data_IF_747674965869
#
_entry.id   IF_747674965869
#
_cell.length_a   1.000
_cell.length_b   1.000
_cell.length_c   1.000
_cell.angle_alpha   90.00
_cell.angle_beta   90.00
_cell.angle_gamma   90.00
#
_symmetry.space_group_name_H-M   'P 1'
#
loop_
_entity.id
_entity.type
_entity.pdbx_description
1 polymer ?
#
# COMPACT_ATOMS: atom_id res chain seq x y z
N UNK A 1 -32.67 -31.14 36.42
CA UNK A 1 -31.27 -30.02 35.89
C UNK A 1 -31.29 -30.34 34.83
N UNK A 2 -32.19 -30.20 33.63
CA UNK A 2 -32.19 -30.56 32.33
C UNK A 2 -32.55 -29.93 31.29
N UNK A 3 -32.24 -28.52 30.90
CA UNK A 3 -32.63 -27.84 30.43
C UNK A 3 -31.39 -26.79 30.02
N UNK A 4 -30.33 -27.33 29.69
CA UNK A 4 -29.21 -26.05 29.84
C UNK A 4 -28.47 -27.24 28.32
N UNK A 5 -28.32 -28.34 28.84
CA UNK A 5 -27.79 -29.50 27.78
C UNK A 5 -28.04 -29.26 26.65
N UNK A 6 -30.08 -29.36 26.39
CA UNK A 6 -30.60 -29.24 25.34
C UNK A 6 -30.50 -28.40 24.32
N UNK A 7 -30.08 -27.11 25.25
CA UNK A 7 -29.83 -25.84 24.06
C UNK A 7 -28.53 -25.83 23.88
N UNK A 8 -27.21 -26.34 24.58
CA UNK A 8 -26.24 -26.22 23.45
C UNK A 8 -26.12 -27.10 22.62
N UNK A 9 -26.54 -28.32 22.35
CA UNK A 9 -26.73 -29.67 21.60
C UNK A 9 -27.25 -29.01 20.10
N UNK A 10 -28.91 -27.97 20.72
CA UNK A 10 -29.07 -28.01 19.74
C UNK A 10 -28.31 -26.55 18.06
N UNK A 11 -27.60 -25.85 19.20
CA UNK A 11 -26.95 -24.94 18.61
C UNK A 11 -25.99 -25.10 18.13
N UNK A 12 -25.08 -26.59 18.68
CA UNK A 12 -23.78 -27.15 17.94
C UNK A 12 -24.36 -27.89 16.44
N UNK A 13 -25.54 -28.54 16.60
CA UNK A 13 -26.05 -29.21 15.25
C UNK A 13 -26.50 -28.05 14.22
N UNK A 14 -26.86 -27.32 14.85
CA UNK A 14 -27.57 -25.89 13.81
C UNK A 14 -26.38 -25.36 13.18
N UNK A 15 -24.80 -25.33 13.57
CA UNK A 15 -23.84 -24.80 13.66
C UNK A 15 -22.72 -25.74 12.58
N UNK A 16 -23.05 -27.00 12.65
CA UNK A 16 -22.76 -28.22 11.51
C UNK A 16 -23.50 -28.46 10.03
N UNK A 17 -24.65 -27.87 9.96
CA UNK A 17 -25.35 -27.89 9.13
C UNK A 17 -24.97 -27.26 8.20
N UNK A 18 -24.56 -26.05 8.90
CA UNK A 18 -24.24 -24.66 7.72
C UNK A 18 -22.84 -24.73 7.27
N UNK A 19 -22.22 -25.61 7.83
CA UNK A 19 -20.68 -26.28 7.67
C UNK A 19 -21.05 -27.30 6.12
N UNK A 20 -22.05 -27.43 5.69
CA UNK A 20 -22.09 -28.41 4.69
C UNK A 20 -22.43 -27.71 3.43
N UNK A 21 -22.46 -26.34 3.63
CA UNK A 21 -22.46 -25.62 2.01
C UNK A 21 -21.32 -24.92 2.20
N UNK A 22 -20.35 -25.84 1.64
CA UNK A 22 -19.45 -25.75 0.72
C UNK A 22 -19.15 -24.71 -0.68
N UNK A 23 -18.86 -23.54 -0.82
CA UNK A 23 -18.14 -22.91 -1.76
C UNK A 23 -16.86 -22.99 -1.91
N UNK A 24 -16.12 -24.01 -1.79
CA UNK A 24 -14.95 -24.25 -1.78
C UNK A 24 -14.43 -25.16 -3.59
N UNK A 25 -14.28 -24.06 -4.04
CA UNK A 25 -12.91 -24.26 -5.16
C UNK A 25 -12.97 -22.48 -5.84
N UNK A 26 -12.27 -21.76 -6.20
CA UNK A 26 -11.53 -20.80 -6.86
C UNK A 26 -11.31 -19.38 -6.22
N UNK A 27 -12.11 -19.11 -4.99
CA UNK A 27 -11.66 -17.73 -4.75
C UNK A 27 -9.86 -17.18 -4.57
N UNK A 28 -9.52 -17.82 -4.54
CA UNK A 28 -7.76 -17.49 -4.32
C UNK A 28 -7.39 -17.46 -5.70
N UNK A 29 -7.94 -18.31 -6.34
CA UNK A 29 -6.85 -17.98 -8.06
C UNK A 29 -7.72 -16.65 -9.20
N UNK A 30 -8.66 -16.25 -8.71
CA UNK A 30 -9.09 -15.27 -9.35
C UNK A 30 -8.14 -13.43 -8.91
N UNK A 31 -7.52 -13.71 -7.75
CA UNK A 31 -6.59 -12.45 -7.26
C UNK A 31 -5.27 -12.27 -7.91
N UNK A 32 -4.24 -13.58 -8.46
CA UNK A 32 -3.47 -13.49 -8.91
C UNK A 32 -3.95 -12.61 -10.32
N UNK A 33 -3.43 -11.42 -10.55
CA UNK A 33 -3.22 -10.79 -11.71
C UNK A 33 -2.15 -11.33 -12.16
N UNK A 34 -1.96 -11.75 -13.48
CA UNK A 34 -1.19 -12.47 -15.07
C UNK A 34 -0.71 -11.61 -15.08
N UNK A 35 0.80 -11.18 -14.79
CA UNK A 35 1.94 -10.15 -15.37
C UNK A 35 2.34 -10.94 -16.35
N UNK A 36 2.47 -9.99 -17.43
CA UNK A 36 3.31 -10.64 -18.79
C UNK A 36 4.67 -10.41 -18.36
N UNK A 37 4.70 -9.78 -17.25
CA UNK A 37 6.78 -10.01 -16.86
C UNK A 37 7.04 -10.74 -16.32
N UNK A 38 8.73 -11.10 -16.14
CA UNK A 38 9.06 -12.45 -15.16
C UNK A 38 9.58 -11.48 -13.97
N UNK A 39 9.11 -12.55 -13.15
CA UNK A 39 9.36 -12.36 -11.85
C UNK A 39 10.75 -12.14 -11.24
N UNK A 40 10.89 -11.25 -10.50
CA UNK A 40 11.98 -10.68 -10.14
C UNK A 40 12.87 -11.45 -9.71
N UNK A 41 14.09 -11.55 -9.27
CA UNK A 41 14.63 -12.46 -8.08
C UNK A 41 15.25 -10.91 -7.03
N UNK A 42 14.56 -11.80 -6.26
CA UNK A 42 14.73 -10.63 -4.52
C UNK A 42 16.42 -11.18 -4.27
N UNK A 43 17.19 -10.44 -4.23
CA UNK A 43 18.67 -10.10 -3.97
C UNK A 43 18.42 -9.58 -2.21
N UNK A 44 18.69 -10.59 -1.11
CA UNK A 44 18.37 -10.16 0.22
C UNK A 44 19.70 -9.06 0.82
N UNK A 45 20.74 -8.74 0.22
CA UNK A 45 21.21 -8.08 0.76
C UNK A 45 21.31 -6.65 -0.04
N UNK A 46 20.27 -6.41 -1.01
CA UNK A 46 20.14 -5.50 -1.38
C UNK A 46 19.15 -4.56 -0.86
N UNK A 47 17.70 -5.62 -0.57
CA UNK A 47 17.10 -4.99 0.21
C UNK A 47 17.00 -4.38 1.81
N UNK A 48 18.65 -5.51 2.51
CA UNK A 48 18.86 -4.54 3.49
C UNK A 48 19.82 -3.20 3.76
N UNK A 49 20.79 -3.13 2.76
CA UNK A 49 21.06 -1.86 2.20
C UNK A 49 19.58 -0.68 1.84
N UNK A 50 18.86 -1.46 1.38
CA UNK A 50 18.27 0.09 0.89
C UNK A 50 16.84 0.38 2.05
N UNK A 51 17.14 -0.84 3.43
CA UNK A 51 16.28 -0.48 4.35
C UNK A 51 15.01 -1.33 4.07
N UNK A 52 14.62 -2.10 3.43
CA UNK A 52 13.81 -3.15 3.58
C UNK A 52 14.30 -3.90 4.27
N UNK A 53 13.08 -4.04 5.21
CA UNK A 53 13.19 -4.61 6.94
C UNK A 53 12.12 -5.78 6.79
N UNK A 54 11.04 -5.30 6.09
CA UNK A 54 9.28 -6.41 6.18
C UNK A 54 9.81 -7.81 5.83
N UNK A 55 10.83 -8.06 4.72
CA UNK A 55 11.41 -9.47 4.72
C UNK A 55 11.27 -10.26 5.48
N UNK A 56 12.29 -9.60 6.71
CA UNK A 56 12.69 -10.34 7.56
C UNK A 56 12.27 -10.53 9.54
N UNK A 57 12.14 -12.04 9.59
CA UNK A 57 10.92 -11.94 10.44
C UNK A 57 11.20 -11.65 12.18
N UNK A 58 12.25 -11.51 12.27
CA UNK A 58 13.12 -11.35 13.55
C UNK A 58 13.51 -10.02 14.31
N UNK A 59 13.76 -8.87 13.09
CA UNK A 59 14.41 -7.52 13.42
C UNK A 59 13.23 -6.54 14.07
N UNK A 60 13.44 -5.71 15.45
CA UNK A 60 12.31 -4.41 15.35
C UNK A 60 11.75 -3.81 14.79
N UNK A 61 12.54 -3.22 13.57
CA UNK A 61 11.84 -2.37 12.83
C UNK A 61 10.94 -3.19 12.16
N UNK A 62 10.96 -4.45 11.90
CA UNK A 62 10.30 -5.30 10.86
C UNK A 62 8.48 -5.46 12.08
N UNK A 63 8.64 -5.62 13.21
CA UNK A 63 7.72 -5.42 14.61
C UNK A 63 6.76 -4.40 14.09
N UNK A 64 7.65 -3.15 14.05
CA UNK A 64 6.85 -1.85 13.76
C UNK A 64 6.41 -2.09 12.45
N UNK A 65 6.72 -2.77 11.20
CA UNK A 65 5.49 -2.56 10.13
C UNK A 65 4.42 -3.94 10.47
N UNK A 66 4.55 -4.68 11.56
CA UNK A 66 3.31 -5.71 11.09
C UNK A 66 2.55 -4.53 12.37
N UNK A 67 3.12 -4.23 13.06
CA UNK A 67 2.25 -3.50 13.92
C UNK A 67 1.06 -2.26 13.06
N UNK A 68 2.01 -1.72 12.30
CA UNK A 68 1.41 -0.58 11.37
C UNK A 68 0.43 -1.19 10.48
N UNK A 69 0.56 -2.46 9.99
CA UNK A 69 -0.55 -3.47 9.21
C UNK A 69 -1.49 -3.66 9.65
N UNK A 70 -1.35 -3.91 10.81
CA UNK A 70 -2.46 -4.94 11.59
C UNK A 70 -2.87 -3.55 12.11
N UNK A 71 -2.90 -2.43 12.30
CA UNK A 71 -3.92 -1.03 12.31
C UNK A 71 -4.20 -0.79 11.25
N UNK A 72 -3.72 -0.65 10.52
CA UNK A 72 -4.28 -0.10 9.37
C UNK A 72 -5.31 -1.06 8.42
N UNK A 73 -4.90 -2.48 8.02
CA UNK A 73 -6.15 -3.00 7.80
C UNK A 73 -7.07 -3.64 8.72
N UNK A 74 -6.99 -2.91 9.68
CA UNK A 74 -8.43 -3.11 10.68
C UNK A 74 -9.17 -1.63 10.28
N UNK A 75 -8.43 -0.60 10.43
CA UNK A 75 -9.21 0.27 9.65
C UNK A 75 -9.86 0.19 8.18
N UNK A 76 -9.00 -0.48 7.29
CA UNK A 76 -10.01 -0.43 6.22
C UNK A 76 -10.95 -1.45 6.07
N UNK A 77 -10.80 -2.61 6.44
CA UNK A 77 -11.76 -3.34 6.89
C UNK A 77 -13.35 -2.88 7.86
N UNK A 78 -12.85 -1.81 8.45
CA UNK A 78 -14.11 -1.15 9.22
C UNK A 78 -14.86 0.22 9.03
N UNK A 79 -14.27 0.67 7.61
CA UNK A 79 -14.81 1.33 6.75
C UNK A 79 -14.52 0.99 5.32
N UNK A 80 -14.40 -0.44 5.33
CA UNK A 80 -14.99 -0.33 3.67
C UNK A 80 -13.90 -0.28 2.69
N UNK A 81 -12.75 0.25 3.03
CA UNK A 81 -11.83 0.87 2.28
C UNK A 81 -11.13 -0.41 1.45
N UNK A 82 -10.64 -0.12 0.29
CA UNK A 82 -9.50 -1.05 -0.27
C UNK A 82 -7.67 -0.09 -0.66
N UNK A 83 -8.29 0.96 -0.66
CA UNK A 83 -6.78 2.12 -1.35
C UNK A 83 -6.33 3.45 -0.24
N UNK A 84 -5.51 3.54 -0.36
CA UNK A 84 -4.95 4.61 0.33
C UNK A 84 -3.34 5.15 -0.19
N UNK A 85 -3.10 6.75 -0.25
CA UNK A 85 -1.90 7.24 -0.41
C UNK A 85 -0.57 7.66 0.82
N UNK A 86 0.08 7.33 0.50
CA UNK A 86 1.28 7.64 1.57
C UNK A 86 2.02 8.83 1.28
N UNK A 87 1.93 9.91 2.26
CA UNK A 87 2.78 10.99 1.54
C UNK A 87 3.06 11.66 2.87
N UNK A 88 4.31 12.59 2.90
CA UNK A 88 5.00 13.32 3.54
C UNK A 88 4.88 14.86 3.82
N UNK A 89 5.13 15.81 4.67
CA UNK A 89 4.81 17.14 4.50
C UNK A 89 5.91 17.22 3.04
N UNK A 90 7.27 16.81 3.37
CA UNK A 90 8.24 17.70 2.91
C UNK A 90 9.18 15.94 2.43
N UNK A 91 10.20 16.54 1.49
CA UNK A 91 11.06 15.39 0.50
C UNK A 91 11.61 14.99 1.72
N UNK A 92 12.12 13.46 1.15
CA UNK A 92 13.04 12.33 2.37
C UNK A 92 12.46 12.18 3.66
N UNK A 93 11.54 12.71 4.05
CA UNK A 93 11.19 11.77 5.35
C UNK A 93 10.72 10.18 5.06
N UNK A 94 11.34 9.80 4.09
CA UNK A 94 10.74 8.17 3.90
C UNK A 94 9.59 7.34 3.45
N UNK A 95 8.90 8.37 2.92
CA UNK A 95 7.16 7.98 2.20
C UNK A 95 7.40 6.77 2.02
N UNK A 96 8.65 6.76 0.83
CA UNK A 96 8.32 5.79 0.05
C UNK A 96 9.19 4.40 0.65
N UNK A 97 10.14 4.45 1.54
CA UNK A 97 10.40 3.33 2.80
C UNK A 97 9.57 2.71 3.38
N UNK A 98 8.51 3.69 3.70
CA UNK A 98 6.88 3.21 4.75
C UNK A 98 6.45 2.38 3.27
N UNK A 99 5.79 3.58 2.61
CA UNK A 99 5.02 2.21 1.41
C UNK A 99 5.92 1.11 1.68
N UNK A 100 7.35 1.04 0.43
CA UNK A 100 7.35 -0.44 0.35
C UNK A 100 7.49 -1.13 1.22
N UNK A 101 8.11 -1.21 2.51
CA UNK A 101 7.78 -1.89 3.58
C UNK A 101 6.36 -2.32 3.67
N UNK A 102 5.51 -1.26 4.41
CA UNK A 102 4.09 -1.55 4.61
C UNK A 102 3.33 -2.44 3.64
N UNK A 103 3.75 -2.49 2.12
CA UNK A 103 3.09 -3.31 1.01
C UNK A 103 3.68 -4.48 1.08
N UNK A 104 4.91 -4.97 1.66
CA UNK A 104 5.37 -5.86 1.50
C UNK A 104 5.10 -6.70 3.00
N UNK A 105 4.84 -5.94 4.07
CA UNK A 105 4.19 -6.75 5.49
C UNK A 105 2.80 -7.02 5.17
N UNK A 106 1.89 -6.04 4.74
CA UNK A 106 0.51 -6.13 4.13
C UNK A 106 0.54 -7.92 3.20
N UNK A 107 1.16 -7.87 2.19
CA UNK A 107 1.51 -8.76 1.18
C UNK A 107 1.54 -10.58 1.97
N UNK A 108 2.52 -10.32 3.16
CA UNK A 108 2.63 -11.39 3.51
C UNK A 108 1.31 -11.62 4.52
N UNK A 109 0.44 -11.06 4.76
CA UNK A 109 -0.86 -11.86 5.18
C UNK A 109 -1.37 -12.73 3.91
N UNK A 110 -1.24 -13.52 4.00
CA UNK A 110 -2.27 -14.54 3.04
C UNK A 110 -3.62 -14.38 2.73
N UNK A 111 -4.62 -13.72 3.35
CA UNK A 111 -5.62 -13.40 2.88
C UNK A 111 -5.58 -11.71 1.80
N UNK A 112 -4.34 -11.17 1.67
CA UNK A 112 -4.63 -9.76 1.34
C UNK A 112 -3.55 -9.96 0.26
N UNK A 113 -4.02 -9.35 -1.03
CA UNK A 113 -3.31 -8.92 -1.98
C UNK A 113 -2.95 -7.78 -2.48
N UNK A 114 -1.98 -7.17 -2.69
CA UNK A 114 -1.20 -5.63 -2.69
C UNK A 114 -0.97 -5.12 -3.82
N UNK A 115 -1.52 -3.81 -4.41
CA UNK A 115 -0.75 -3.21 -5.26
C UNK A 115 0.28 -2.14 -4.84
N UNK A 116 1.57 -1.97 -5.27
CA UNK A 116 1.90 -0.60 -4.93
C UNK A 116 2.54 0.14 -5.71
N UNK A 117 1.79 1.24 -6.15
CA UNK A 117 2.03 2.25 -6.96
C UNK A 117 2.72 3.55 -6.74
N UNK A 118 3.98 3.60 -7.66
CA UNK A 118 4.52 5.01 -7.20
C UNK A 118 3.90 5.81 -8.00
N UNK A 119 3.14 6.72 -7.45
CA UNK A 119 2.77 7.66 -8.65
C UNK A 119 3.43 8.86 -7.71
N UNK A 120 4.65 8.92 -7.33
CA UNK A 120 5.60 10.32 -7.19
C UNK A 120 6.18 10.10 -8.90
N UNK A 121 5.28 10.48 -9.95
CA UNK A 121 6.08 10.82 -11.21
C UNK A 121 7.30 11.43 -11.82
N UNK A 122 7.60 12.29 -10.23
CA UNK A 122 8.87 13.74 -10.62
C UNK A 122 10.07 12.84 -9.97
N UNK A 123 10.11 12.43 -8.68
CA UNK A 123 10.94 11.37 -8.19
C UNK A 123 10.42 10.30 -7.85
N UNK A 124 10.65 9.12 -9.30
CA UNK A 124 9.66 7.78 -8.90
C UNK A 124 11.32 6.88 -8.24
N UNK A 125 10.81 6.08 -6.74
CA UNK A 125 11.87 5.73 -6.28
C UNK A 125 11.48 3.80 -6.14
N UNK A 126 10.22 3.77 -6.25
CA UNK A 126 9.91 2.05 -5.97
C UNK A 126 10.79 1.46 -6.45
N UNK A 127 10.86 1.44 -7.76
CA UNK A 127 12.00 0.65 -8.51
C UNK A 127 13.28 0.49 -7.70
N UNK A 128 13.82 0.97 -7.91
CA UNK A 128 14.73 1.66 -6.78
C UNK A 128 15.38 0.89 -5.67
N UNK A 129 13.92 0.56 -4.98
CA UNK A 129 14.36 0.09 -3.83
C UNK A 129 14.31 -1.31 -4.01
N UNK A 130 13.48 -2.25 -5.02
CA UNK A 130 13.10 -3.46 -5.74
C UNK A 130 14.04 -3.81 -6.21
N UNK A 131 15.22 -2.96 -6.81
CA UNK A 131 16.23 -3.83 -7.55
C UNK A 131 15.95 -3.85 -9.24
N UNK A 132 14.74 -3.35 -9.32
CA UNK A 132 13.97 -3.85 -10.98
C UNK A 132 14.71 -2.64 -11.46
N UNK A 133 15.09 -3.26 -13.28
CA UNK A 133 15.14 -2.81 -13.99
C UNK A 133 14.41 -2.54 -14.93
N UNK A 134 13.09 -2.03 -14.97
CA UNK A 134 11.96 -1.81 -15.80
C UNK A 134 12.12 -1.38 -16.34
N UNK A 135 11.71 -1.42 -18.00
CA UNK A 135 12.34 -0.56 -19.50
C UNK A 135 11.23 0.36 -19.39
N UNK A 136 10.00 -0.27 -18.51
CA UNK A 136 8.85 1.09 -18.99
C UNK A 136 7.86 1.13 -17.44
N UNK A 137 7.16 1.87 -17.26
CA UNK A 137 6.88 1.99 -15.73
C UNK A 137 5.27 3.52 -16.06
N UNK A 138 4.75 3.63 -14.82
CA UNK A 138 3.43 4.37 -14.80
C UNK A 138 3.49 5.78 -15.75
N UNK A 139 4.86 6.02 -16.31
CA UNK A 139 5.34 7.61 -17.33
C UNK A 139 4.83 6.94 -18.10
N UNK A 140 5.05 6.11 -18.95
CA UNK A 140 4.52 4.96 -19.94
C UNK A 140 3.30 5.10 -20.54
N UNK A 141 2.44 4.50 -19.22
CA UNK A 141 1.03 4.38 -19.25
C UNK A 141 0.54 6.14 -19.75
N UNK A 142 0.89 6.80 -18.97
CA UNK A 142 0.66 8.21 -19.14
C UNK A 142 0.54 8.81 -20.50
N UNK A 143 2.14 8.56 -21.20
CA UNK A 143 2.43 9.34 -21.86
C UNK A 143 2.67 8.71 -23.00
N UNK A 144 2.46 7.27 -23.59
CA UNK A 144 3.13 6.38 -24.39
C UNK A 144 1.82 5.66 -24.68
N UNK A 145 0.39 5.78 -24.16
CA UNK A 145 -0.43 4.59 -24.23
C UNK A 145 -0.07 3.28 -24.06
N UNK A 146 0.60 3.08 -23.18
CA UNK A 146 1.66 1.59 -22.74
C UNK A 146 0.08 0.79 -22.06
N UNK A 147 0.18 -0.18 -22.31
CA UNK A 147 -0.86 -0.91 -21.62
C UNK A 147 -0.84 -1.34 -20.30
N UNK A 148 -1.49 -1.39 -18.72
CA UNK A 148 -1.24 -1.56 -17.61
C UNK A 148 -0.72 -2.87 -17.36
N UNK A 149 -1.17 -3.88 -18.38
CA UNK A 149 -0.65 -5.29 -18.14
C UNK A 149 1.55 -5.59 -18.58
N UNK A 150 1.29 -4.56 -19.45
CA UNK A 150 2.80 -4.17 -20.15
C UNK A 150 3.85 -3.72 -19.08
N UNK A 151 3.52 -3.00 -17.90
CA UNK A 151 3.75 -1.63 -16.34
C UNK A 151 3.67 -2.58 -15.10
N UNK A 152 3.45 -4.23 -15.19
CA UNK A 152 2.97 -4.53 -13.86
C UNK A 152 3.71 -5.78 -13.49
N UNK A 153 4.70 -5.08 -12.58
CA UNK A 153 5.63 -6.40 -12.02
C UNK A 153 5.71 -7.05 -10.78
N UNK A 154 6.00 -8.25 -10.95
CA UNK A 154 5.95 -9.31 -10.02
C UNK A 154 7.38 -8.96 -9.17
N UNK A 155 7.74 -8.48 -7.83
CA UNK A 155 9.35 -7.97 -7.23
C UNK A 155 9.50 -9.38 -7.04
N UNK A 156 8.69 -10.76 -7.16
CA UNK A 156 9.33 -12.18 -6.30
C UNK A 156 8.85 -11.93 -4.98
N UNK A 157 8.17 -11.42 -4.38
CA UNK A 157 7.35 -11.42 -3.13
C UNK A 157 5.98 -11.57 -3.76
N UNK A 158 5.13 -12.61 -3.34
CA UNK A 158 4.53 -13.42 -3.64
C UNK A 158 3.00 -12.55 -2.75
N UNK A 159 2.17 -12.30 -3.74
CA UNK A 159 0.90 -11.39 -3.71
C UNK A 159 1.33 -10.02 -3.15
N UNK A 160 2.13 -9.57 -3.68
CA UNK A 160 2.27 -7.89 -4.54
C UNK A 160 2.98 -8.00 -5.67
N UNK A 161 2.13 -7.01 -6.31
CA UNK A 161 2.57 -6.28 -7.58
C UNK A 161 2.86 -4.97 -7.29
N UNK A 162 3.84 -4.62 -8.47
CA UNK A 162 3.74 -2.71 -8.10
C UNK A 162 3.77 -2.20 -9.62
N UNK A 163 3.51 -0.80 -9.97
CA UNK A 163 2.96 -0.06 -11.12
C UNK A 163 4.56 0.89 -10.77
N UNK A 164 5.25 0.35 -11.25
CA UNK A 164 7.03 0.99 -10.93
C UNK A 164 6.33 2.55 -11.83
N UNK A 165 7.38 3.81 -11.41
CA UNK A 165 7.76 5.12 -12.01
C UNK A 165 8.74 4.67 -13.04
N UNK A 166 9.04 4.93 -13.74
CA UNK A 166 10.80 5.04 -14.46
C UNK A 166 10.65 6.46 -15.08
N UNK A 167 12.11 7.38 -14.92
CA UNK A 167 11.77 8.66 -15.75
C UNK A 167 11.03 9.51 -14.60
N UNK A 168 11.59 10.69 -15.18
CA UNK A 168 10.67 12.23 -14.46
C UNK A 168 9.55 12.44 -15.24
N UNK A 169 8.86 12.53 -14.83
CA UNK A 169 7.28 12.95 -15.85
C UNK A 169 7.37 14.95 -15.16
N UNK A 170 7.46 15.63 -16.74
CA UNK A 170 6.86 17.19 -16.16
C UNK A 170 5.82 17.56 -16.37
N UNK A 171 5.34 18.51 -15.68
CA UNK A 171 3.96 18.31 -15.88
C UNK A 171 3.00 17.44 -15.41
N UNK A 172 3.75 16.84 -13.55
CA UNK A 172 2.98 16.07 -12.97
C UNK A 172 1.34 15.77 -13.03
N UNK A 173 1.42 16.95 -12.43
CA UNK A 173 0.11 17.45 -11.79
C UNK A 173 -0.95 17.95 -13.08
N UNK A 174 -0.69 17.82 -14.32
CA UNK A 174 -1.29 18.12 -15.20
C UNK A 174 -2.07 16.60 -15.87
N UNK A 175 -0.78 15.57 -16.09
CA UNK A 175 -1.60 14.30 -16.43
C UNK A 175 -2.13 13.87 -14.93
N UNK A 176 -2.14 14.44 -13.93
CA UNK A 176 -2.87 13.52 -12.81
C UNK A 176 -3.68 13.98 -12.38
N UNK A 177 -4.26 15.33 -13.01
CA UNK A 177 -5.65 16.13 -12.89
C UNK A 177 -6.49 15.45 -13.71
N UNK A 178 -5.41 14.53 -14.93
CA UNK A 178 -5.95 14.39 -16.44
C UNK A 178 -7.37 13.41 -16.31
N UNK A 179 -7.79 12.49 -17.00
CA UNK A 179 -9.33 11.48 -17.20
C UNK A 179 -8.29 10.31 -17.33
N UNK A 180 -6.80 10.24 -17.75
CA UNK A 180 -5.85 8.98 -17.48
C UNK A 180 -5.74 8.45 -15.75
N UNK A 181 -5.32 9.76 -14.96
CA UNK A 181 -5.50 9.06 -13.81
C UNK A 181 -6.92 8.46 -13.07
N UNK A 182 -8.03 8.96 -13.48
CA UNK A 182 -9.26 8.19 -13.24
C UNK A 182 -9.69 6.62 -14.29
N UNK A 183 -8.85 6.62 -15.52
CA UNK A 183 -8.96 5.80 -15.91
C UNK A 183 -7.69 4.16 -15.45
N UNK A 184 -6.48 4.82 -15.08
CA UNK A 184 -6.03 3.85 -14.16
C UNK A 184 -6.61 3.65 -13.03
N UNK A 185 -7.27 4.41 -12.05
CA UNK A 185 -7.82 3.47 -10.77
C UNK A 185 -9.41 2.64 -11.50
N UNK A 186 -10.35 3.37 -12.06
CA UNK A 186 -10.97 2.11 -12.62
C UNK A 186 -10.57 0.93 -13.50
N UNK A 187 -9.16 1.15 -13.91
CA UNK A 187 -8.28 -0.40 -14.89
C UNK A 187 -7.82 -1.10 -13.12
N UNK A 188 -7.35 -0.37 -12.61
CA UNK A 188 -6.75 -1.62 -11.78
C UNK A 188 -7.80 -1.95 -10.83
N UNK A 189 -9.26 -1.17 -10.40
CA UNK A 189 -10.51 -1.59 -9.73
C UNK A 189 -10.98 -2.32 -10.42
N UNK A 190 -11.06 -3.03 -12.04
CA UNK A 190 -11.78 -4.10 -11.99
C UNK A 190 -11.44 -4.84 -12.57
N UNK A 191 -9.74 -4.75 -11.48
CA UNK A 191 -8.89 -6.10 -12.45
C UNK A 191 -9.04 -7.21 -11.06
N UNK A 192 -9.12 -6.54 -9.88
CA UNK A 192 -9.39 -6.89 -8.54
C UNK A 192 -9.83 -6.16 -7.46
N UNK A 193 -10.97 -6.51 -7.31
CA UNK A 193 -12.32 -5.58 -6.45
C UNK A 193 -11.99 -5.55 -4.60
N UNK A 194 -11.13 -7.06 -4.32
CA UNK A 194 -10.69 -7.14 -3.17
C UNK A 194 -8.86 -6.79 -2.69
N UNK A 195 -8.41 -6.12 -3.55
CA UNK A 195 -6.77 -5.86 -3.50
C UNK A 195 -6.75 -4.37 -3.11
N UNK A 196 -5.34 -4.35 -1.53
CA UNK A 196 -5.35 -3.55 -1.09
C UNK A 196 -4.16 -2.57 -2.62
N UNK A 197 -4.55 -1.53 -3.02
CA UNK A 197 -3.91 -0.43 -3.65
C UNK A 197 -3.24 0.41 -2.66
N UNK A 198 -1.89 0.54 -2.83
CA UNK A 198 -1.07 1.77 -1.53
C UNK A 198 -0.51 2.34 -3.06
N UNK A 199 -0.67 3.56 -2.71
CA UNK A 199 -0.16 4.94 -3.61
C UNK A 199 1.03 5.73 -2.83
N UNK A 200 2.90 5.30 -3.07
CA UNK A 200 3.42 6.57 -2.63
C UNK A 200 3.60 7.69 -3.68
N UNK A 201 3.33 8.50 -3.04
CA UNK A 201 2.99 9.95 -3.54
C UNK A 201 3.78 10.97 -3.24
N UNK A 202 4.14 12.01 -3.86
CA UNK A 202 5.59 12.93 -3.66
C UNK A 202 4.97 14.17 -2.54
N UNK A 203 5.68 14.76 -1.89
CA UNK A 203 5.42 15.48 -0.87
C UNK A 203 4.53 16.70 -1.03
N UNK A 204 3.50 16.57 0.12
CA UNK A 204 2.29 17.46 0.28
C UNK A 204 2.66 19.18 -0.45
N UNK A 205 3.99 19.65 0.76
CA UNK A 205 4.10 20.99 0.45
C UNK A 205 5.17 21.14 -0.77
N UNK A 206 5.22 20.18 -1.68
CA UNK A 206 6.53 20.51 -2.75
C UNK A 206 5.81 20.72 -3.73
N UNK A 207 4.77 20.29 -4.34
CA UNK A 207 3.77 20.15 -5.08
C UNK A 207 2.08 19.87 -5.21
N UNK A 208 1.23 20.13 -6.03
CA UNK A 208 -0.28 19.77 -6.18
C UNK A 208 -0.02 18.65 -6.56
N UNK A 209 0.51 17.64 -7.26
CA UNK A 209 0.03 16.34 -7.35
C UNK A 209 -1.29 15.22 -6.14
N UNK A 210 -0.56 15.49 -4.80
CA UNK A 210 -1.21 14.78 -4.41
C UNK A 210 -2.79 15.57 -4.22
N UNK A 211 -2.89 17.14 -3.87
CA UNK A 211 -4.23 17.15 -3.83
C UNK A 211 -5.05 17.25 -5.39
N UNK A 212 -4.43 17.17 -6.74
CA UNK A 212 -4.60 16.99 -7.85
C UNK A 212 -5.15 14.92 -8.27
N UNK A 213 -4.65 14.57 -6.85
CA UNK A 213 -4.90 12.84 -7.23
C UNK A 213 -6.02 12.12 -5.79
N UNK A 214 -6.68 13.40 -5.02
CA UNK A 214 -7.07 13.31 -3.28
C UNK A 214 -8.60 12.54 -3.17
N UNK A 215 -9.19 12.47 -4.66
CA UNK A 215 -9.91 11.53 -4.74
C UNK A 215 -10.24 10.30 -5.28
N UNK A 216 -9.02 10.18 -5.56
CA UNK A 216 -8.40 9.03 -6.37
C UNK A 216 -8.59 7.33 -5.39
N UNK A 217 -8.28 8.01 -4.13
CA UNK A 217 -7.94 6.37 -3.27
C UNK A 217 -8.52 7.12 -1.59
N UNK A 218 -9.23 5.68 -0.97
CA UNK A 218 -10.01 5.93 0.01
C UNK A 218 -9.43 7.16 1.19
N UNK A 219 -8.35 6.99 1.58
CA UNK A 219 -7.26 7.69 2.80
C UNK A 219 -5.93 7.89 2.60
N UNK A 220 -5.28 8.80 3.69
CA UNK A 220 -4.46 8.87 3.49
C UNK A 220 -3.22 8.09 5.05
N UNK A 221 -2.29 7.89 4.84
CA UNK A 221 -1.05 7.74 5.66
C UNK A 221 0.22 9.23 5.62
N UNK A 222 -0.12 9.63 6.79
CA UNK A 222 1.05 10.92 6.43
C UNK A 222 2.53 10.17 7.24
N UNK A 223 3.45 10.12 6.57
CA UNK A 223 4.69 10.30 6.81
C UNK A 223 5.29 11.33 8.03
N UNK A 224 6.03 11.13 8.78
CA UNK A 224 6.49 12.73 10.08
C UNK A 224 8.22 12.07 10.13
N UNK A 225 8.97 12.74 9.57
CA UNK A 225 10.56 12.51 10.13
C UNK A 225 10.49 13.19 11.31
N UNK A 226 11.56 11.96 12.25
CA UNK A 226 11.49 12.76 13.79
C UNK A 226 12.70 14.10 13.44
N UNK A 227 12.22 15.32 14.23
CA UNK A 227 13.40 16.00 14.63
C UNK A 227 14.11 16.91 13.30
N UNK A 228 13.07 16.50 11.74
CA UNK A 228 13.23 17.54 10.84
C UNK A 228 11.94 17.84 10.01
N UNK A 229 10.92 17.43 10.59
CA UNK A 229 9.49 18.21 9.93
C UNK A 229 8.99 19.28 11.04
N UNK A 230 8.92 20.34 10.46
CA UNK A 230 8.40 21.02 11.30
C UNK A 230 6.58 21.27 12.09
N UNK A 231 6.16 21.72 13.26
CA UNK A 231 4.98 21.64 13.37
C UNK A 231 4.33 22.74 12.51
N UNK A 232 4.78 23.66 11.64
CA UNK A 232 3.85 24.08 10.67
C UNK A 232 3.84 23.85 9.97
N UNK A 233 4.47 23.41 9.04
CA UNK A 233 4.64 22.24 8.19
C UNK A 233 3.99 20.90 7.99
N UNK A 234 3.44 20.55 9.54
CA UNK A 234 2.54 19.52 9.23
C UNK A 234 0.89 20.23 9.55
N UNK A 235 1.31 21.26 10.19
CA UNK A 235 -0.28 21.78 10.46
C UNK A 235 -0.69 22.01 9.07
N UNK A 236 -0.01 22.77 7.92
CA UNK A 236 -0.41 23.07 6.81
C UNK A 236 -0.56 21.97 6.13
N UNK A 237 0.19 21.03 6.00
CA UNK A 237 -0.01 19.78 5.23
C UNK A 237 -1.37 19.21 5.67
N UNK A 238 -1.74 19.31 7.50
CA UNK A 238 -3.15 18.35 7.77
C UNK A 238 -4.10 19.52 6.91
N UNK A 239 -4.24 21.17 7.13
CA UNK A 239 -5.29 21.86 6.44
C UNK A 239 -5.13 21.73 5.30
N UNK A 240 -4.23 20.97 4.17
CA UNK A 240 -4.34 21.12 2.82
C UNK A 240 -4.80 19.95 2.42
N UNK A 241 -4.60 18.34 3.82
CA UNK A 241 -5.57 17.29 3.19
C UNK A 241 -7.12 17.22 4.15
N UNK A 242 -7.22 18.83 4.68
CA UNK A 242 -8.47 18.46 5.20
C UNK A 242 -9.88 18.01 4.11
N UNK A 243 -10.77 17.00 4.84
CA UNK A 243 -12.08 16.69 4.45
C UNK A 243 -11.63 15.06 3.78
N UNK A 244 -10.39 14.71 3.41
CA UNK A 244 -9.88 13.51 3.13
C UNK A 244 -9.65 12.73 4.77
N UNK A 245 -10.32 11.45 4.51
CA UNK A 245 -9.97 10.53 6.07
C UNK A 245 -7.84 10.15 6.01
N UNK A 246 -7.81 10.33 7.28
CA UNK A 246 -6.75 9.75 7.73
C UNK A 246 -6.91 8.64 8.65
N UNK A 247 -5.50 7.59 7.86
CA UNK A 247 -5.34 6.73 8.74
C UNK A 247 -4.99 6.87 10.11
N UNK A 248 -3.66 7.65 9.68
CA UNK A 248 -2.72 8.39 10.79
C UNK A 248 -1.32 8.85 10.57
N UNK A 249 -0.73 9.19 11.47
CA UNK A 249 0.86 9.35 10.60
C UNK A 249 1.71 8.18 11.72
N UNK A 250 2.86 8.49 10.61
CA UNK A 250 3.75 7.25 11.14
C UNK A 250 4.78 8.37 11.28
N UNK A 251 5.68 8.51 12.52
CA UNK A 251 7.13 8.95 12.91
C UNK A 251 8.14 7.85 12.75
N UNK A 252 9.00 8.64 11.73
CA UNK A 252 9.99 7.80 11.04
C UNK A 252 11.11 8.53 11.35
N UNK A 253 12.09 7.66 11.27
CA UNK A 253 13.76 7.94 11.29
C UNK A 253 13.53 8.19 13.02
N UNK A 254 13.10 7.93 13.99
CA UNK A 254 13.25 7.92 15.23
C UNK A 254 14.30 7.50 15.89
N UNK A 255 14.98 7.74 16.84
CA UNK A 255 16.07 7.96 17.22
C UNK A 255 16.02 6.78 18.30
N UNK A 256 14.57 6.32 18.70
CA UNK A 256 14.12 4.85 19.65
C UNK A 256 13.07 4.64 19.27
N UNK A 257 13.44 3.30 19.64
CA UNK A 257 12.47 2.08 19.02
C UNK A 257 11.28 2.48 19.58
N UNK A 258 9.70 2.30 18.93
CA UNK A 258 8.61 2.28 19.36
C UNK A 258 8.52 1.84 21.15
N UNK A 259 8.06 2.95 21.95
CA UNK A 259 7.71 2.39 23.00
C UNK A 259 7.12 1.64 22.65
N UNK A 260 6.48 -0.16 23.12
CA UNK A 260 5.10 -0.84 23.36
C UNK A 260 4.28 -0.32 24.03
N UNK A 261 3.52 0.73 23.50
CA UNK A 261 2.51 0.91 24.61
C UNK A 261 1.97 -0.40 24.94
N UNK A 262 2.41 -1.07 26.26
CA UNK A 262 2.12 -2.21 26.56
C UNK A 262 0.50 -2.91 26.60
N UNK A 263 0.43 -3.94 26.44
CA UNK A 263 -0.96 -4.96 26.47
C UNK A 263 -1.34 -4.65 27.91
#
# INVERSE_FOLDING_TARGET
MDNIHDALDKVIHDAELEKTKSPSKNLYQDQVISTQGVRHQIDPKLMRQRRIVSLQNHDAESEAFRMLRTKILKQLRDNNWNSFGITAPTQDAGKTTVAVNLAIAMAMDVNQTVLLVDLDLRHPKVHWYFGLDTESGLRDYFLSDKPLSEIMVDPGIDRLTILPGRGQAVGSSEILSGPLMKNLVNEINSRAQSRIVIFDLPPVLATDDVLSTIDCYDAILLVIEEGKNQPDEVEKTLKLLSGKNLLGTVLNKSKNPPEHQGY
#
